data_IF_279961300023
#
_entry.id   IF_279961300023
#
_cell.length_a   1.000
_cell.length_b   1.000
_cell.length_c   1.000
_cell.angle_alpha   90.00
_cell.angle_beta   90.00
_cell.angle_gamma   90.00
#
_symmetry.space_group_name_H-M   'P 1'
#
loop_
_entity.id
_entity.type
_entity.pdbx_description
1 polymer ?
#
# COMPACT_ATOMS: atom_id res chain seq x y z
N UNK A 1 -9.21 -9.39 13.81
CA UNK A 1 -8.77 -8.44 13.27
C UNK A 1 -8.58 -7.10 13.71
N UNK A 2 -9.94 -6.96 14.04
CA UNK A 2 -10.68 -5.64 13.85
C UNK A 2 -10.53 -4.92 15.66
N UNK A 3 -10.94 -6.17 16.51
CA UNK A 3 -10.26 -5.72 18.08
C UNK A 3 -8.85 -5.30 18.22
N UNK A 4 -7.71 -6.20 17.41
CA UNK A 4 -6.62 -5.94 18.14
C UNK A 4 -6.20 -4.39 17.30
N UNK A 5 -6.74 -3.99 15.97
CA UNK A 5 -6.69 -3.09 15.06
C UNK A 5 -6.45 -1.63 16.10
N UNK A 6 -8.14 -2.20 16.57
CA UNK A 6 -8.60 -0.70 17.23
C UNK A 6 -7.77 -0.50 18.93
N UNK A 7 -7.35 -1.81 19.22
CA UNK A 7 -6.40 -1.91 20.67
C UNK A 7 -5.19 -0.98 20.40
N UNK A 8 -5.10 -1.49 19.54
CA UNK A 8 -2.72 -0.90 18.57
C UNK A 8 -3.48 0.81 18.62
N UNK A 9 -4.70 1.00 17.99
CA UNK A 9 -4.82 2.47 17.93
C UNK A 9 -4.82 3.28 19.08
N UNK A 10 -5.87 2.79 20.00
CA UNK A 10 -6.44 3.24 21.38
C UNK A 10 -4.36 3.60 22.47
N UNK A 11 -3.78 2.54 22.01
CA UNK A 11 -2.82 2.37 22.79
C UNK A 11 -1.96 3.60 22.25
N UNK A 12 -1.75 3.02 20.74
CA UNK A 12 -0.80 4.66 20.19
C UNK A 12 -1.41 6.09 20.26
N UNK A 13 -2.51 6.48 20.12
CA UNK A 13 -3.27 7.55 20.69
C UNK A 13 -2.77 8.08 22.22
N UNK A 14 -3.05 6.89 23.18
CA UNK A 14 -2.47 7.49 24.55
C UNK A 14 -1.10 7.73 24.80
N UNK A 15 -0.58 7.20 23.65
CA UNK A 15 1.19 7.53 23.74
C UNK A 15 1.44 8.96 23.65
N UNK A 16 0.46 8.79 22.17
CA UNK A 16 0.94 10.30 21.72
C UNK A 16 0.53 11.63 21.94
N UNK A 17 -0.47 11.39 22.32
CA UNK A 17 -0.92 12.68 23.50
C UNK A 17 -0.72 13.03 24.61
N UNK A 18 -0.46 11.76 25.74
CA UNK A 18 1.26 11.60 26.40
C UNK A 18 2.46 12.47 26.34
N UNK A 19 3.02 11.67 25.02
CA UNK A 19 4.60 12.54 24.51
C UNK A 19 3.75 13.78 24.18
N UNK A 20 3.25 14.65 23.30
CA UNK A 20 2.43 15.88 23.39
C UNK A 20 2.57 16.70 24.71
N UNK A 21 1.89 15.99 26.10
CA UNK A 21 1.05 16.92 27.19
C UNK A 21 2.59 16.72 27.93
N UNK A 22 4.10 16.04 27.39
CA UNK A 22 5.14 15.74 28.64
C UNK A 22 6.10 16.92 27.67
N UNK A 23 6.30 17.01 26.00
CA UNK A 23 6.60 18.00 25.51
C UNK A 23 5.93 19.12 25.46
N UNK A 24 5.29 19.72 26.08
CA UNK A 24 4.47 20.94 25.77
C UNK A 24 5.26 21.91 26.29
N UNK A 25 6.95 22.03 26.07
CA UNK A 25 7.48 23.25 26.46
C UNK A 25 8.33 23.82 25.19
N UNK A 26 8.01 25.55 25.29
CA UNK A 26 8.25 26.38 24.72
C UNK A 26 9.26 26.91 24.24
N UNK A 27 9.83 25.67 23.69
CA UNK A 27 11.82 26.55 22.97
C UNK A 27 11.66 27.51 22.31
N UNK A 28 12.14 28.94 22.25
CA UNK A 28 12.45 29.72 21.41
C UNK A 28 14.08 29.57 20.68
N UNK A 29 13.21 29.61 19.87
CA UNK A 29 14.47 29.57 18.10
C UNK A 29 14.64 31.18 17.81
N UNK A 30 15.29 31.16 17.80
CA UNK A 30 16.42 32.82 17.30
C UNK A 30 16.17 32.45 15.81
N UNK A 31 15.64 33.24 15.24
CA UNK A 31 15.48 33.57 14.03
C UNK A 31 16.71 34.63 13.10
N UNK A 32 16.53 35.61 13.69
CA UNK A 32 17.43 36.79 13.06
C UNK A 32 18.06 38.05 14.31
N UNK A 33 19.02 37.98 14.05
CA UNK A 33 19.45 38.75 14.78
C UNK A 33 19.82 40.62 14.15
N UNK A 34 18.75 40.79 15.06
CA UNK A 34 18.66 42.61 15.13
C UNK A 34 19.34 43.50 15.85
N UNK A 35 19.67 44.77 15.68
CA UNK A 35 20.42 45.74 16.62
C UNK A 35 20.32 45.69 17.81
N UNK A 36 18.69 45.35 18.13
CA UNK A 36 18.15 46.05 19.42
C UNK A 36 17.18 44.28 20.44
N UNK A 37 18.04 42.88 19.65
CA UNK A 37 17.78 41.86 20.10
C UNK A 37 18.02 41.20 19.00
N UNK A 38 17.08 39.66 19.40
CA UNK A 38 16.48 38.40 18.39
C UNK A 38 15.21 38.48 18.29
N UNK A 39 14.98 37.91 17.05
CA UNK A 39 13.42 38.17 16.37
C UNK A 39 13.11 36.38 16.90
N UNK A 40 12.37 36.15 18.06
CA UNK A 40 12.17 34.95 18.76
C UNK A 40 10.74 34.28 17.86
N UNK A 41 10.99 32.99 18.05
CA UNK A 41 9.49 32.17 17.77
C UNK A 41 9.42 31.30 18.73
N UNK A 42 8.58 31.29 19.61
CA UNK A 42 8.02 30.13 20.65
C UNK A 42 7.85 29.21 19.91
N UNK A 43 8.27 28.10 19.52
CA UNK A 43 8.08 26.73 18.98
C UNK A 43 7.47 25.55 19.96
N UNK A 44 6.45 25.01 20.09
CA UNK A 44 5.96 23.80 21.09
C UNK A 44 6.84 22.83 20.55
N UNK A 45 7.72 21.95 21.63
CA UNK A 45 8.52 20.94 20.75
C UNK A 45 8.18 19.73 20.58
N UNK A 46 6.81 19.36 21.30
CA UNK A 46 6.18 18.16 21.35
C UNK A 46 5.50 18.38 19.94
N UNK A 47 4.88 18.95 19.72
CA UNK A 47 4.32 19.02 18.10
C UNK A 47 5.15 19.04 17.30
N UNK A 48 6.57 19.64 17.12
CA UNK A 48 7.15 19.14 15.96
C UNK A 48 8.15 18.19 15.95
N UNK A 49 8.60 17.15 17.42
CA UNK A 49 8.56 16.11 17.13
C UNK A 49 7.91 15.18 16.74
N UNK A 50 6.80 15.47 17.06
CA UNK A 50 5.70 14.41 16.13
C UNK A 50 5.68 14.59 14.69
N UNK A 51 5.49 15.68 14.32
CA UNK A 51 5.77 16.11 12.56
C UNK A 51 6.90 15.45 12.27
N UNK A 52 8.17 15.46 13.23
CA UNK A 52 9.02 14.75 12.43
C UNK A 52 9.04 13.50 12.56
N UNK A 53 8.71 12.81 13.27
CA UNK A 53 8.38 11.19 13.98
C UNK A 53 7.63 10.96 12.79
N UNK A 54 6.01 11.26 12.33
CA UNK A 54 5.33 10.82 11.51
C UNK A 54 6.12 11.22 10.26
N UNK A 55 6.89 11.96 9.57
CA UNK A 55 7.50 12.12 8.55
C UNK A 55 7.89 11.62 8.41
N UNK A 56 9.07 10.86 9.44
CA UNK A 56 10.11 9.36 9.27
C UNK A 56 9.31 8.13 9.13
N UNK A 57 8.29 8.14 9.71
CA UNK A 57 7.42 6.63 9.56
C UNK A 57 6.52 6.98 8.09
N UNK A 58 6.57 7.39 7.66
CA UNK A 58 6.05 7.79 6.51
C UNK A 58 6.72 7.19 5.11
N UNK A 59 7.67 7.80 4.67
CA UNK A 59 8.38 6.59 4.02
C UNK A 59 7.95 5.36 3.78
N UNK A 60 8.20 4.52 5.17
CA UNK A 60 8.35 3.08 5.59
C UNK A 60 6.47 2.68 5.27
N UNK A 61 6.03 3.41 6.05
CA UNK A 61 4.72 3.20 5.62
C UNK A 61 4.18 3.36 4.23
N UNK A 62 5.19 4.25 3.28
CA UNK A 62 4.77 3.86 2.01
C UNK A 62 5.24 2.77 1.47
N UNK A 63 6.17 2.67 1.86
CA UNK A 63 6.96 1.28 0.78
C UNK A 63 6.02 0.29 1.32
N UNK A 64 5.66 -0.38 2.47
CA UNK A 64 5.14 -1.30 3.15
C UNK A 64 3.78 -1.36 1.82
N UNK A 65 2.74 -0.17 2.28
CA UNK A 65 1.36 -0.09 1.39
C UNK A 65 2.23 -0.79 -0.15
N UNK A 66 3.01 0.25 -0.54
CA UNK A 66 3.58 -0.48 -2.13
C UNK A 66 3.89 -1.60 -2.45
N UNK A 67 4.18 -2.01 -1.45
CA UNK A 67 4.53 -3.70 -1.48
C UNK A 67 3.20 -4.67 -1.20
N UNK A 68 2.51 -4.41 -0.22
CA UNK A 68 0.92 -5.40 -0.58
C UNK A 68 0.39 -4.76 -1.75
N UNK A 69 0.07 -3.70 -2.32
CA UNK A 69 -0.42 -3.11 -3.15
C UNK A 69 -0.26 -3.88 -4.62
N UNK A 70 1.03 -3.85 -4.95
CA UNK A 70 1.89 -4.80 -5.86
C UNK A 70 1.91 -6.39 -5.83
N UNK A 71 2.01 -7.31 -4.67
CA UNK A 71 1.62 -8.36 -4.48
C UNK A 71 0.08 -8.66 -4.89
N UNK A 72 -0.78 -7.51 -4.39
CA UNK A 72 -2.12 -7.91 -4.53
C UNK A 72 -2.68 -7.82 -6.06
N UNK A 73 -2.02 -7.34 -6.82
CA UNK A 73 -2.28 -7.25 -8.24
C UNK A 73 -1.75 -8.46 -8.66
N UNK A 74 -0.67 -8.66 -8.23
CA UNK A 74 0.14 -9.90 -9.31
C UNK A 74 -0.61 -11.36 -9.13
N UNK A 75 -1.20 -11.47 -7.92
CA UNK A 75 -2.02 -12.19 -7.74
C UNK A 75 -3.27 -12.51 -8.02
N UNK A 76 -4.00 -11.39 -8.04
CA UNK A 76 -5.29 -11.11 -9.16
C UNK A 76 -5.09 -11.19 -10.33
N UNK A 77 -3.51 -11.30 -11.05
CA UNK A 77 -3.25 -11.61 -12.29
C UNK A 77 -2.86 -13.04 -12.44
N UNK A 78 -1.96 -13.82 -11.79
CA UNK A 78 -2.12 -14.96 -11.54
C UNK A 78 -3.84 -15.65 -11.91
N UNK A 79 -4.35 -15.03 -10.69
CA UNK A 79 -5.67 -15.78 -10.55
C UNK A 79 -6.64 -15.89 -11.79
N UNK A 80 -6.53 -14.99 -12.53
CA UNK A 80 -7.11 -14.56 -14.12
C UNK A 80 -6.60 -15.14 -14.61
N UNK A 81 -4.99 -15.55 -14.97
CA UNK A 81 -4.78 -16.15 -15.71
C UNK A 81 -4.74 -17.62 -15.96
N UNK A 82 -4.76 -18.03 -14.66
CA UNK A 82 -5.30 -19.41 -14.40
C UNK A 82 -6.71 -20.05 -15.13
N UNK A 83 -7.78 -19.29 -14.43
CA UNK A 83 -9.43 -18.93 -15.08
C UNK A 83 -9.17 -18.91 -16.77
N UNK A 84 -8.72 -17.88 -17.22
CA UNK A 84 -8.77 -17.93 -18.90
C UNK A 84 -7.99 -19.60 -19.46
N UNK A 85 -7.07 -20.18 -18.60
CA UNK A 85 -6.77 -21.28 -18.82
C UNK A 85 -7.85 -22.62 -18.93
N UNK A 86 -8.62 -22.43 -17.94
CA UNK A 86 -9.91 -23.32 -17.14
C UNK A 86 -10.66 -23.59 -17.85
N UNK A 87 -11.04 -22.18 -18.72
CA UNK A 87 -12.85 -22.24 -19.36
C UNK A 87 -12.48 -22.15 -21.06
N UNK A 88 -11.34 -22.69 -21.81
CA UNK A 88 -11.43 -23.17 -22.84
C UNK A 88 -11.81 -24.79 -22.98
N UNK A 89 -13.03 -25.43 -23.37
CA UNK A 89 -13.40 -26.71 -23.74
C UNK A 89 -13.09 -26.22 -25.51
N UNK A 90 -12.33 -27.23 -26.45
CA UNK A 90 -11.75 -26.46 -27.38
C UNK A 90 -13.00 -26.34 -27.77
N UNK A 91 -13.05 -25.59 -28.90
CA UNK A 91 -14.08 -24.77 -29.83
C UNK A 91 -13.88 -25.56 -30.90
N UNK A 92 -13.79 -27.07 -31.23
CA UNK A 92 -13.78 -27.40 -32.98
C UNK A 92 -14.52 -26.30 -33.59
N UNK A 93 -13.91 -25.80 -34.59
CA UNK A 93 -14.11 -25.06 -35.26
C UNK A 93 -14.83 -25.69 -36.39
N UNK A 94 -15.96 -25.71 -37.03
CA UNK A 94 -16.98 -25.99 -37.87
C UNK A 94 -16.08 -27.44 -38.86
N UNK A 95 -15.36 -26.37 -39.30
CA UNK A 95 -14.03 -27.39 -40.24
C UNK A 95 -13.47 -28.99 -39.78
N UNK A 96 -13.26 -28.91 -38.26
CA UNK A 96 -12.90 -29.70 -37.64
C UNK A 96 -13.72 -30.80 -37.71
N UNK A 97 -14.72 -30.40 -37.29
CA UNK A 97 -16.16 -31.42 -36.91
C UNK A 97 -16.23 -32.01 -38.79
N UNK A 98 -16.26 -30.99 -39.66
CA UNK A 98 -16.76 -31.93 -41.15
C UNK A 98 -15.46 -32.53 -41.32
N UNK A 99 -14.44 -32.02 -41.22
CA UNK A 99 -13.32 -33.08 -41.63
C UNK A 99 -13.40 -34.46 -40.50
N UNK A 100 -13.99 -34.49 -39.40
CA UNK A 100 -13.97 -35.79 -38.73
C UNK A 100 -14.93 -36.44 -38.76
N UNK A 101 -16.25 -36.18 -40.13
CA UNK A 101 -16.90 -37.07 -40.42
C UNK A 101 -17.08 -37.76 -42.03
N UNK A 102 -16.04 -37.09 -42.42
CA UNK A 102 -15.51 -37.68 -43.72
C UNK A 102 -15.51 -39.07 -43.80
N UNK A 103 -15.80 -39.86 -44.26
CA UNK A 103 -15.01 -41.50 -44.04
C UNK A 103 -13.88 -41.35 -45.36
N UNK A 104 -12.62 -41.76 -44.39
CA UNK A 104 -11.54 -42.09 -45.03
C UNK A 104 -11.95 -42.89 -46.62
N UNK A 105 -12.01 -42.43 -47.44
CA UNK A 105 -12.06 -43.09 -49.00
C UNK A 105 -10.21 -43.55 -49.55
N UNK A 106 -10.18 -44.76 -48.71
CA UNK A 106 -8.84 -45.67 -49.33
C UNK A 106 -8.84 -45.78 -50.51
N UNK A 107 -7.84 -44.87 -51.48
CA UNK A 107 -7.53 -45.24 -52.75
C UNK A 107 -7.12 -46.69 -52.32
N UNK A 108 -8.11 -47.34 -53.71
CA UNK A 108 -7.88 -48.84 -54.19
C UNK A 108 -7.49 -48.66 -55.46
N UNK A 109 -5.82 -49.19 -55.36
CA UNK A 109 -4.79 -49.55 -56.79
C UNK A 109 -4.96 -48.19 -57.77
#
# INVERSE_FOLDING_TARGET
>A
MQLIRTLIWIVATVVLVAFIAMNWERAPVNIWPLASGYVYFQWPVGVIALVFFVLGALPMWLYHRAGKWRWQRRVAALENSVRATTIQPPVATSTQLDAAQQPTEEPTT
#
